data_IF_125948261735
#
_entry.id   IF_125948261735
#
_cell.length_a   1.000
_cell.length_b   1.000
_cell.length_c   1.000
_cell.angle_alpha   90.00
_cell.angle_beta   90.00
_cell.angle_gamma   90.00
#
_symmetry.space_group_name_H-M   'P 1'
#
loop_
_entity.id
_entity.type
_entity.pdbx_description
1 polymer ?
#
# COMPACT_ATOMS: atom_id res chain seq x y z
N UNK A 1 24.64 10.63 -8.79
CA UNK A 1 24.46 11.56 -7.72
C UNK A 1 24.82 11.40 -6.55
N UNK A 2 25.04 12.18 -5.17
CA UNK A 2 25.40 12.08 -4.01
C UNK A 2 23.98 11.12 -3.41
N UNK A 3 23.90 10.11 -2.62
CA UNK A 3 23.30 9.42 -2.10
C UNK A 3 22.20 10.73 -1.42
N UNK A 4 23.19 11.63 -0.56
CA UNK A 4 22.48 12.32 0.38
C UNK A 4 21.66 13.60 -0.59
N UNK A 5 21.94 14.14 -1.87
CA UNK A 5 21.01 14.63 -2.82
C UNK A 5 20.13 14.19 -3.24
N UNK A 6 20.00 12.40 -3.81
CA UNK A 6 19.15 11.70 -3.97
C UNK A 6 17.49 11.50 -3.06
N UNK A 7 18.37 11.39 -2.06
CA UNK A 7 17.43 11.35 -0.92
C UNK A 7 16.27 12.71 -1.04
N UNK A 8 17.49 13.82 -0.75
CA UNK A 8 16.33 15.19 -0.75
C UNK A 8 15.67 15.85 -2.11
N UNK A 9 15.84 14.96 -3.18
CA UNK A 9 15.30 15.19 -4.25
C UNK A 9 13.84 14.30 -4.25
N UNK A 10 14.05 13.07 -3.59
CA UNK A 10 13.22 11.85 -3.31
C UNK A 10 11.91 12.97 -2.15
N UNK A 11 12.62 13.18 -1.33
CA UNK A 11 11.55 13.68 -0.34
C UNK A 11 10.76 15.23 -1.34
N UNK A 12 11.43 15.91 -2.10
CA UNK A 12 10.39 16.66 -2.82
C UNK A 12 9.70 16.10 -3.92
N UNK A 13 9.71 15.15 -4.24
CA UNK A 13 8.55 14.79 -4.93
C UNK A 13 7.85 14.42 -4.85
N UNK A 14 7.28 15.08 -6.20
CA UNK A 14 5.18 14.98 -5.15
C UNK A 14 5.10 13.50 -5.49
N UNK A 15 5.27 12.56 -6.75
CA UNK A 15 4.94 11.46 -7.04
C UNK A 15 4.98 10.42 -5.28
N UNK A 16 6.26 10.84 -5.35
CA UNK A 16 6.79 10.34 -3.44
C UNK A 16 5.52 10.64 -2.71
N UNK A 17 5.37 11.71 -2.45
CA UNK A 17 4.18 11.85 -1.70
C UNK A 17 2.76 11.86 -2.13
N UNK A 18 2.45 11.44 -3.00
CA UNK A 18 0.80 11.01 -3.48
C UNK A 18 0.56 9.79 -2.74
N UNK A 19 1.76 8.93 -3.20
CA UNK A 19 2.33 7.61 -2.85
C UNK A 19 1.97 7.06 -1.32
N UNK A 20 2.67 7.96 -0.67
CA UNK A 20 2.68 7.37 1.20
C UNK A 20 1.61 8.10 1.59
N UNK A 21 0.92 9.27 1.33
CA UNK A 21 0.04 9.94 2.03
C UNK A 21 -1.15 8.94 1.12
N UNK A 22 -1.61 8.58 0.10
CA UNK A 22 -2.91 7.63 -0.33
C UNK A 22 -2.65 5.98 0.34
N UNK A 23 -1.42 5.70 0.59
CA UNK A 23 -1.03 4.16 1.10
C UNK A 23 -1.82 4.63 2.81
N UNK A 24 -1.10 5.30 3.42
CA UNK A 24 -1.59 6.05 4.49
C UNK A 24 -2.85 6.10 4.83
N UNK A 25 -3.42 6.52 4.46
CA UNK A 25 -5.08 7.01 3.93
C UNK A 25 -5.83 5.57 3.81
N UNK A 26 -5.22 4.96 2.88
CA UNK A 26 -5.76 3.91 2.44
C UNK A 26 -5.54 2.53 3.31
N UNK A 27 -4.33 2.49 4.41
CA UNK A 27 -4.31 1.53 5.65
C UNK A 27 -4.83 2.09 6.42
N UNK A 28 -5.54 3.26 6.90
CA UNK A 28 -5.99 4.17 7.60
C UNK A 28 -7.48 4.21 8.15
N UNK A 29 -7.95 4.45 6.81
CA UNK A 29 -9.15 4.03 6.66
C UNK A 29 -10.04 2.74 7.01
N UNK A 30 -9.47 1.84 6.81
CA UNK A 30 -10.59 0.07 7.81
C UNK A 30 -10.03 0.30 8.81
N UNK A 31 -8.79 0.76 9.69
CA UNK A 31 -8.98 1.04 10.92
C UNK A 31 -9.63 2.04 11.75
N UNK A 32 -9.86 3.11 11.14
CA UNK A 32 -10.61 3.63 11.76
C UNK A 32 -12.48 3.46 11.72
N UNK A 33 -12.61 2.93 10.59
CA UNK A 33 -13.51 2.16 10.66
C UNK A 33 -14.37 0.98 11.58
N UNK A 34 -13.19 0.16 12.01
CA UNK A 34 -13.28 -0.79 12.90
C UNK A 34 -13.50 -0.10 14.07
N UNK A 35 -12.72 0.81 14.29
CA UNK A 35 -12.70 1.69 15.75
C UNK A 35 -14.19 2.52 16.02
N UNK A 36 -14.68 2.51 15.09
CA UNK A 36 -15.91 3.40 15.12
C UNK A 36 -17.33 2.48 15.39
N UNK A 37 -16.89 1.16 14.65
CA UNK A 37 -17.94 0.23 14.45
C UNK A 37 -17.83 -1.33 16.03
N UNK A 38 -16.47 -1.13 16.21
CA UNK A 38 -16.49 -2.49 17.10
C UNK A 38 -16.26 -3.61 16.40
N UNK A 39 -16.03 -3.56 14.64
CA UNK A 39 -16.38 -4.95 13.90
C UNK A 39 -14.80 -4.89 13.27
N UNK A 40 -14.23 -5.99 13.18
CA UNK A 40 -13.52 -6.56 12.49
C UNK A 40 -13.58 -6.09 10.90
N UNK A 41 -14.65 -6.17 10.40
CA UNK A 41 -14.99 -6.39 9.27
C UNK A 41 -15.84 -4.94 8.59
N UNK A 42 -15.01 -4.29 7.44
CA UNK A 42 -15.97 -3.63 6.81
C UNK A 42 -17.17 -4.06 6.17
N UNK A 43 -18.25 -3.56 6.37
CA UNK A 43 -19.46 -4.60 5.86
C UNK A 43 -19.33 -4.44 4.12
N UNK A 44 -18.60 -3.85 3.55
CA UNK A 44 -18.85 -3.49 1.98
C UNK A 44 -17.59 -4.72 1.62
N UNK A 45 -16.64 -4.50 2.19
CA UNK A 45 -16.10 -5.77 1.44
C UNK A 45 -16.25 -7.13 2.34
N UNK A 46 -16.97 -7.26 3.20
CA UNK A 46 -17.12 -9.12 3.48
C UNK A 46 -17.61 -9.60 2.18
N UNK A 47 -16.85 -9.92 0.92
CA UNK A 47 -17.42 -10.86 0.32
C UNK A 47 -17.04 -12.20 0.76
N UNK A 48 -18.52 -13.20 0.30
CA UNK A 48 -18.53 -14.36 1.01
C UNK A 48 -17.07 -15.45 0.27
N UNK A 49 -16.88 -16.19 1.20
CA UNK A 49 -15.72 -17.12 0.69
C UNK A 49 -14.16 -16.56 0.18
N UNK A 50 -13.93 -15.27 1.17
CA UNK A 50 -12.73 -13.90 0.87
C UNK A 50 -12.59 -14.10 2.97
N UNK A 51 -12.94 -14.81 3.33
CA UNK A 51 -12.01 -14.69 5.12
C UNK A 51 -10.95 -15.10 5.33
N UNK A 52 -10.22 -14.11 6.21
CA UNK A 52 -9.18 -14.98 6.43
C UNK A 52 -9.09 -15.35 8.31
N UNK A 53 -10.08 -15.74 8.82
CA UNK A 53 -9.84 -15.97 10.19
C UNK A 53 -9.43 -14.45 11.54
N UNK A 54 -8.69 -14.63 12.08
CA UNK A 54 -8.79 -13.67 13.11
C UNK A 54 -7.27 -12.74 12.91
N UNK A 55 -7.18 -12.31 11.30
CA UNK A 55 -6.23 -11.61 10.87
C UNK A 55 -6.87 -10.13 10.29
N UNK A 56 -5.87 -9.64 11.19
CA UNK A 56 -6.83 -7.86 10.06
C UNK A 56 -5.92 -7.26 9.17
N UNK A 57 -6.61 -7.11 8.19
CA UNK A 57 -8.03 -7.54 7.48
C UNK A 57 -8.84 -8.67 7.83
N UNK A 58 -9.89 -8.83 8.51
CA UNK A 58 -10.19 -10.20 8.44
C UNK A 58 -10.89 -10.35 6.76
N UNK A 59 -10.86 -10.12 5.77
CA UNK A 59 -10.83 -10.26 4.65
C UNK A 59 -9.66 -9.90 3.72
N UNK A 60 -9.44 -11.05 2.73
CA UNK A 60 -8.57 -11.15 2.03
C UNK A 60 -8.91 -10.21 1.28
N UNK A 61 -9.57 -9.53 0.46
CA UNK A 61 -9.59 -8.79 -0.81
C UNK A 61 -9.66 -7.32 -0.32
N UNK A 62 -9.85 -7.11 1.08
CA UNK A 62 -9.46 -5.75 1.96
C UNK A 62 -8.08 -6.08 1.87
N UNK A 63 -7.27 -7.19 2.37
CA UNK A 63 -5.85 -7.67 2.89
C UNK A 63 -5.04 -6.95 1.31
N UNK A 64 -5.55 -7.44 0.22
CA UNK A 64 -5.23 -7.43 -0.82
C UNK A 64 -4.57 -6.03 -1.28
N UNK A 65 -6.07 -5.09 -1.62
CA UNK A 65 -6.36 -3.78 -1.81
C UNK A 65 -5.25 -2.77 -0.86
N UNK A 66 -5.43 -3.05 0.61
CA UNK A 66 -4.77 -2.32 1.27
C UNK A 66 -2.89 -2.75 1.03
N UNK A 67 -2.55 -3.97 0.80
CA UNK A 67 -1.04 -3.84 0.72
C UNK A 67 -1.07 -3.73 -0.51
N UNK A 68 -1.88 -3.87 -1.51
CA UNK A 68 -1.26 -3.56 -2.68
C UNK A 68 -1.35 -1.74 -3.07
N UNK A 69 -1.45 -0.82 -2.15
CA UNK A 69 -1.23 0.40 -1.65
C UNK A 69 -0.06 0.62 -1.01
N UNK A 70 -0.32 0.00 0.34
CA UNK A 70 0.75 0.17 1.63
C UNK A 70 0.67 -1.37 2.46
N UNK A 71 2.22 -1.55 2.83
CA UNK A 71 3.31 -1.02 2.77
C UNK A 71 3.98 -0.96 0.72
N UNK A 72 3.35 -1.79 0.29
CA UNK A 72 3.86 -2.29 -1.03
C UNK A 72 4.35 -1.36 -2.26
N UNK A 73 3.30 -1.11 -2.46
CA UNK A 73 3.00 0.57 -3.72
C UNK A 73 3.94 1.16 -3.21
N UNK A 74 3.63 1.81 -2.16
CA UNK A 74 4.06 3.59 -1.78
C UNK A 74 5.94 2.55 -1.58
N UNK A 75 6.24 2.05 -1.20
CA UNK A 75 8.12 1.58 -1.00
C UNK A 75 8.23 1.40 -2.23
N UNK A 76 7.55 0.75 -3.52
CA UNK A 76 7.79 0.39 -5.01
C UNK A 76 7.89 1.90 -5.27
N UNK A 77 7.01 2.88 -4.99
CA UNK A 77 7.35 4.14 -6.08
C UNK A 77 8.73 5.23 -5.12
N UNK A 78 8.60 4.87 -3.39
CA UNK A 78 9.62 5.22 -3.31
C UNK A 78 11.18 4.86 -3.45
N UNK A 79 11.37 3.83 -4.11
CA UNK A 79 12.95 3.13 -4.27
C UNK A 79 12.73 3.49 -5.91
N UNK A 80 11.70 3.08 -6.55
CA UNK A 80 12.08 3.98 -8.09
C UNK A 80 11.95 5.09 -8.03
N UNK A 81 11.30 6.69 -7.28
CA UNK A 81 11.86 7.73 -7.58
C UNK A 81 13.21 8.19 -7.27
N UNK A 82 13.48 7.52 -5.68
CA UNK A 82 15.04 7.22 -5.46
C UNK A 82 16.00 6.84 -6.43
N UNK A 83 15.96 5.95 -6.94
CA UNK A 83 17.16 5.21 -7.94
C UNK A 83 16.88 6.57 -9.19
N UNK A 84 15.56 6.66 -9.43
CA UNK A 84 15.70 7.73 -10.49
C UNK A 84 16.51 9.29 -10.75
N UNK A 85 16.43 9.58 -9.03
CA UNK A 85 17.20 10.55 -8.93
C UNK A 85 18.49 9.95 -8.29
N UNK A 86 19.23 9.19 -7.82
CA UNK A 86 20.63 8.77 -7.95
C UNK A 86 21.05 8.64 -9.20
N UNK A 87 20.49 7.71 -9.97
CA UNK A 87 21.10 7.91 -11.23
C UNK A 87 21.08 9.11 -12.47
N UNK A 88 20.09 9.76 -11.62
CA UNK A 88 19.70 11.42 -12.81
C UNK A 88 18.76 10.92 -14.13
N UNK A 89 18.43 9.67 -14.61
CA UNK A 89 17.64 9.33 -15.26
C UNK A 89 16.67 8.17 -14.89
N UNK A 90 15.80 8.42 -15.67
CA UNK A 90 14.28 7.21 -15.75
C UNK A 90 14.47 6.11 -15.51
N UNK A 91 14.76 5.15 -14.87
CA UNK A 91 14.88 3.81 -14.72
C UNK A 91 13.30 3.26 -15.40
N UNK A 92 14.35 1.82 -16.54
CA UNK A 92 12.75 1.75 -17.27
C UNK A 92 12.92 -0.24 -17.04
N UNK A 93 12.05 -1.10 -17.73
CA UNK A 93 12.17 -2.22 -17.87
C UNK A 93 12.36 -2.79 -16.38
N UNK A 94 13.64 -3.76 -16.61
CA UNK A 94 14.06 -4.79 -15.53
C UNK A 94 14.50 -4.05 -14.11
N UNK A 95 14.85 -2.55 -14.65
CA UNK A 95 15.70 -2.08 -13.35
C UNK A 95 14.74 -1.60 -13.07
N UNK A 96 13.33 -1.14 -13.44
CA UNK A 96 12.43 -0.28 -12.74
C UNK A 96 11.73 -1.10 -11.51
N UNK A 97 11.43 -2.71 -12.15
CA UNK A 97 10.70 -3.70 -11.44
C UNK A 97 11.32 -4.17 -10.21
N UNK A 98 12.67 -4.63 -10.43
CA UNK A 98 13.64 -4.40 -9.23
C UNK A 98 13.96 -3.62 -8.05
N UNK A 99 13.91 -2.07 -8.85
CA UNK A 99 14.44 -0.99 -8.04
C UNK A 99 12.53 -0.99 -6.76
N UNK A 100 11.67 -1.74 -7.98
CA UNK A 100 10.07 -1.37 -6.86
C UNK A 100 9.67 -2.47 -5.58
N UNK A 101 10.50 -3.75 -6.41
CA UNK A 101 10.49 -4.77 -5.67
C UNK A 101 11.24 -4.60 -4.14
N UNK A 102 12.76 -4.28 -4.41
CA UNK A 102 13.25 -3.66 -3.45
C UNK A 102 12.85 -2.57 -2.20
N UNK A 103 11.97 -1.78 -2.56
CA UNK A 103 11.36 -0.77 -2.07
C UNK A 103 10.02 -0.96 -1.27
N UNK A 104 9.69 -2.05 -1.98
CA UNK A 104 8.08 -2.50 -1.24
C UNK A 104 8.68 -3.53 -0.46
N UNK A 105 9.53 -4.95 -0.29
CA UNK A 105 10.35 -5.58 0.58
C UNK A 105 10.51 -4.70 1.67
N UNK A 106 11.38 -3.56 1.70
CA UNK A 106 12.35 -2.96 2.54
C UNK A 106 11.33 -2.22 3.20
N UNK A 107 10.04 -1.58 2.65
CA UNK A 107 9.01 -0.97 3.48
C UNK A 107 7.69 -1.74 4.04
N UNK A 108 7.80 -2.96 3.62
CA UNK A 108 7.17 -4.18 4.31
C UNK A 108 7.72 -4.16 5.69
N UNK A 109 8.88 -4.58 4.98
CA UNK A 109 10.07 -5.30 6.08
C UNK A 109 9.75 -4.15 7.50
N UNK A 110 10.18 -3.24 7.14
CA UNK A 110 10.30 -2.04 8.18
C UNK A 110 8.50 -2.47 8.85
N UNK A 111 7.73 -1.92 7.65
CA UNK A 111 5.96 -1.98 8.70
C UNK A 111 6.17 -3.39 9.70
N UNK A 112 6.56 -4.42 9.16
CA UNK A 112 6.14 -5.88 9.91
C UNK A 112 6.85 -5.54 11.17
N UNK A 113 8.09 -4.92 11.55
CA UNK A 113 8.83 -4.49 12.44
C UNK A 113 7.75 -4.00 13.68
N UNK A 114 7.46 -2.28 12.73
CA UNK A 114 6.33 -2.11 13.69
C UNK A 114 5.65 -2.79 14.13
N UNK A 115 4.61 -3.95 13.25
CA UNK A 115 3.87 -4.34 13.47
C UNK A 115 4.02 -5.54 14.76
N UNK A 116 5.14 -6.22 14.91
CA UNK A 116 5.61 -7.01 15.91
C UNK A 116 5.82 -6.05 17.24
N UNK A 117 6.50 -5.33 16.95
CA UNK A 117 6.97 -4.45 18.28
C UNK A 117 5.04 -3.58 18.85
N UNK A 118 4.44 -3.46 17.66
CA UNK A 118 3.03 -3.24 18.53
C UNK A 118 2.53 -4.23 19.12
N UNK A 119 2.36 -5.46 18.49
CA UNK A 119 2.01 -6.87 18.84
C UNK A 119 2.52 -7.11 20.38
N UNK A 120 3.75 -7.40 20.54
CA UNK A 120 4.17 -7.23 22.03
C UNK A 120 3.86 -6.79 23.51
N UNK A 121 3.41 -5.00 22.55
CA UNK A 121 2.66 -4.55 23.68
C UNK A 121 1.15 -4.87 24.05
N UNK A 122 0.60 -6.02 23.65
CA UNK A 122 -0.41 -6.52 23.86
C UNK A 122 -1.62 -5.58 23.96
N UNK A 123 -1.54 -4.48 22.76
CA UNK A 123 -2.68 -3.32 22.82
C UNK A 123 -3.63 -3.92 22.13
N UNK A 124 -5.27 -4.09 22.61
CA UNK A 124 -6.44 -4.39 22.82
C UNK A 124 -6.80 -3.86 22.32
N UNK A 125 -7.47 -4.36 21.03
CA UNK A 125 -8.82 -3.54 20.08
C UNK A 125 -10.00 -3.22 20.12
N UNK A 126 -10.54 -2.48 19.67
CA UNK A 126 -12.07 -1.93 20.24
C UNK A 126 -12.93 -3.23 19.48
N UNK A 127 -12.63 -4.25 18.75
CA UNK A 127 -13.78 -5.69 18.84
C UNK A 127 -12.73 -6.61 19.61
N UNK A 128 -12.17 -6.53 20.44
CA UNK A 128 -12.10 -7.96 21.51
C UNK A 128 -12.77 -7.80 22.90
N UNK A 129 -14.24 -7.22 22.30
CA UNK A 129 -14.76 -7.23 23.68
C UNK A 129 -15.34 -9.04 23.82
N UNK A 130 -14.47 -9.55 24.71
CA UNK A 130 -15.12 -11.22 25.08
C UNK A 130 -13.74 -12.10 24.10
N UNK A 131 -12.77 -11.21 24.37
CA UNK A 131 -10.97 -12.31 24.12
C UNK A 131 -9.96 -11.49 23.57
N UNK A 132 -8.83 -12.58 23.10
CA UNK A 132 -7.48 -11.33 22.57
C UNK A 132 -8.13 -11.25 21.52
N UNK A 133 -7.92 -9.92 21.55
CA UNK A 133 -7.79 -9.13 19.97
C UNK A 133 -7.05 -8.05 20.28
N UNK A 134 -5.28 -8.06 19.80
CA UNK A 134 -4.61 -7.31 19.45
C UNK A 134 -4.84 -6.49 18.25
N UNK A 135 -4.50 -5.07 18.33
CA UNK A 135 -4.87 -4.36 17.38
C UNK A 135 -3.52 -4.31 16.07
N UNK A 136 -2.55 -4.77 16.73
CA UNK A 136 -1.99 -4.89 15.64
C UNK A 136 -1.64 -6.84 15.06
N UNK A 137 -0.87 -7.19 13.66
CA UNK A 137 -1.00 -8.31 12.80
C UNK A 137 -0.25 -9.44 13.59
N UNK A 138 -0.95 -10.52 13.98
CA UNK A 138 0.57 -11.46 14.49
C UNK A 138 1.27 -11.82 13.62
N UNK A 139 2.57 -11.71 13.69
CA UNK A 139 4.07 -12.65 12.62
C UNK A 139 3.60 -14.10 11.82
N UNK A 140 2.83 -14.36 12.15
CA UNK A 140 2.25 -15.56 10.85
C UNK A 140 1.61 -15.19 9.89
N UNK A 141 1.08 -13.68 9.89
CA UNK A 141 0.61 -12.96 8.40
C UNK A 141 1.99 -12.52 7.53
N UNK A 142 3.18 -12.41 8.46
CA UNK A 142 3.87 -11.43 7.24
C UNK A 142 4.72 -12.35 6.30
N UNK A 143 4.82 -13.28 6.10
CA UNK A 143 4.98 -13.83 5.10
C UNK A 143 4.03 -13.92 3.61
N UNK A 144 2.72 -13.75 3.84
CA UNK A 144 1.90 -13.39 3.45
C UNK A 144 1.43 -11.48 2.80
N UNK A 145 2.18 -11.08 3.61
CA UNK A 145 2.08 -9.28 3.56
C UNK A 145 3.50 -9.18 2.39
N UNK A 146 4.99 -10.02 3.01
CA UNK A 146 6.11 -9.38 1.77
C UNK A 146 5.43 -10.43 0.72
N UNK A 147 4.47 -11.39 0.16
CA UNK A 147 3.99 -12.10 -1.00
C UNK A 147 3.50 -10.71 -1.57
N UNK A 148 2.51 -10.03 -0.69
CA UNK A 148 1.40 -9.26 -1.41
C UNK A 148 2.17 -8.30 -1.79
N UNK A 149 3.62 -7.71 -0.81
CA UNK A 149 4.28 -7.17 -1.62
C UNK A 149 5.04 -6.68 -2.77
N UNK A 150 5.39 -8.05 -3.09
CA UNK A 150 5.91 -8.58 -4.16
C UNK A 150 5.30 -8.23 -5.59
N UNK A 151 3.99 -8.34 -4.96
CA UNK A 151 2.91 -8.63 -6.34
C UNK A 151 2.58 -7.01 -6.51
N UNK A 152 2.60 -6.07 -5.25
CA UNK A 152 2.13 -5.07 -5.67
C UNK A 152 3.30 -3.73 -6.51
N UNK A 153 4.55 -4.36 -6.88
CA UNK A 153 5.19 -3.67 -8.02
C UNK A 153 4.61 -3.37 -9.05
N UNK A 154 3.91 -3.69 -9.45
CA UNK A 154 2.31 -3.13 -10.74
C UNK A 154 1.88 -3.01 -10.52
N UNK A 155 1.42 -2.11 -8.98
CA UNK A 155 0.20 -1.22 -8.35
C UNK A 155 -0.04 -0.08 -9.03
N UNK A 156 1.30 0.52 -9.42
CA UNK A 156 1.42 2.33 -9.76
C UNK A 156 1.22 1.81 -11.35
N UNK A 157 1.51 0.98 -12.13
CA UNK A 157 1.54 1.06 -13.65
C UNK A 157 -0.62 0.67 -13.81
N UNK A 158 -0.97 -0.27 -12.97
CA UNK A 158 -2.16 -0.32 -12.85
C UNK A 158 -2.72 0.81 -12.70
N UNK A 159 -2.55 1.72 -11.69
CA UNK A 159 -3.50 2.90 -11.22
C UNK A 159 -3.23 3.74 -12.49
N UNK A 160 -2.06 3.90 -13.19
CA UNK A 160 -2.07 4.74 -14.16
C UNK A 160 -2.36 4.69 -15.49
N UNK A 161 -2.77 3.29 -15.57
CA UNK A 161 -3.38 2.74 -17.10
C UNK A 161 -4.90 2.84 -16.15
N UNK A 162 -5.57 2.86 -15.61
CA UNK A 162 -7.22 3.12 -14.85
C UNK A 162 -7.19 4.78 -15.35
N UNK A 163 -6.36 5.71 -14.54
CA UNK A 163 -6.64 6.94 -14.74
C UNK A 163 -6.46 7.04 -16.13
N UNK A 164 -5.93 6.24 -16.92
CA UNK A 164 -5.39 7.32 -18.37
C UNK A 164 -7.20 7.18 -19.19
N UNK A 165 -7.46 5.54 -18.83
CA UNK A 165 -8.85 4.88 -19.11
C UNK A 165 -10.27 6.31 -18.58
N UNK A 166 -9.97 6.26 -17.50
CA UNK A 166 -11.02 7.06 -16.99
C UNK A 166 -11.09 8.62 -17.46
N UNK A 167 -9.49 9.01 -18.06
CA UNK A 167 -9.66 10.27 -18.63
C UNK A 167 -10.37 10.41 -20.12
N UNK A 168 -10.13 9.57 -20.87
CA UNK A 168 -10.42 9.09 -21.74
C UNK A 168 -11.82 8.98 -21.82
N UNK A 169 -12.88 8.15 -20.99
CA UNK A 169 -13.94 7.79 -20.78
C UNK A 169 -14.94 9.21 -20.84
N UNK A 170 -13.91 10.34 -19.59
CA UNK A 170 -14.53 11.70 -19.37
C UNK A 170 -14.72 12.54 -20.47
N UNK A 171 -13.46 12.61 -21.17
CA UNK A 171 -13.49 13.49 -22.44
C UNK A 171 -14.63 13.16 -23.46
N UNK A 172 -14.59 11.70 -23.82
CA UNK A 172 -15.45 11.26 -24.65
C UNK A 172 -17.34 11.64 -24.30
N UNK A 173 -17.49 11.31 -22.61
CA UNK A 173 -18.72 12.09 -22.62
C UNK A 173 -18.75 13.86 -22.31
N UNK A 174 -18.24 14.46 -22.19
CA UNK A 174 -18.00 16.18 -21.80
C UNK A 174 -18.27 16.44 -23.56
N UNK A 175 -18.03 15.53 -24.18
CA UNK A 175 -18.12 16.48 -25.35
C UNK A 175 -16.59 17.34 -25.85
N UNK A 176 -15.49 16.91 -25.43
CA UNK A 176 -14.25 17.38 -25.06
C UNK A 176 -13.47 16.08 -26.11
N UNK A 177 -13.57 15.73 -27.49
CA UNK A 177 -12.73 15.44 -28.39
C UNK A 177 -11.43 15.99 -28.46
N UNK A 178 -10.85 15.07 -28.38
CA UNK A 178 -8.99 15.53 -27.91
C UNK A 178 -8.75 15.61 -29.25
N UNK A 179 -9.25 16.99 -29.80
CA UNK A 179 -7.77 17.47 -30.72
C UNK A 179 -6.45 17.31 -30.39
N UNK A 180 -6.21 16.42 -30.24
CA UNK A 180 -4.61 16.73 -30.14
C UNK A 180 -3.86 15.44 -31.47
#
# INVERSE_FOLDING_TARGET
>A
MNLRSAVAATLRSKRFWVWQLAGVIIYGLPVAIRFATGSVEIPILNFPGFWIGHYIPGNMLEKIIVNAFFPGGAGGVAAEVLVNNYKGEVVEGKAKYLSRLGGALVQTGVWSAFQLWGFSLMILGPWSVGGFGNIFEHFTVFPFNFTLAAFSVFTPDVVNFLKSLLIKIYQKISGRSSKS
#
